data_IF_466997919705
#
_entry.id   IF_466997919705
#
_cell.length_a   1.000
_cell.length_b   1.000
_cell.length_c   1.000
_cell.angle_alpha   90.00
_cell.angle_beta   90.00
_cell.angle_gamma   90.00
#
_symmetry.space_group_name_H-M   'P 1'
#
loop_
_entity.id
_entity.type
_entity.pdbx_description
1 polymer ?
#
# COMPACT_ATOMS: atom_id res chain seq x y z
N UNK A 1 -3.79 1.51 1.03
CA UNK A 1 -3.93 1.71 -0.31
C UNK A 1 -4.89 1.13 -1.12
N UNK A 2 -5.73 -0.26 -0.99
CA UNK A 2 -6.60 -0.34 -1.71
C UNK A 2 -8.03 0.87 -1.51
N UNK A 3 -8.56 1.04 -0.26
CA UNK A 3 -9.44 1.74 -0.60
C UNK A 3 -9.27 3.31 -0.88
N UNK A 4 -7.91 3.83 -0.86
CA UNK A 4 -7.42 5.45 -1.71
C UNK A 4 -7.30 5.03 -3.39
N UNK A 5 -7.28 4.13 -3.81
CA UNK A 5 -7.30 3.44 -4.80
C UNK A 5 -8.88 3.25 -5.61
N UNK A 6 -9.55 2.75 -4.99
CA UNK A 6 -10.62 2.68 -4.84
C UNK A 6 -11.75 3.78 -5.38
N UNK A 7 -11.19 4.99 -3.85
CA UNK A 7 -12.19 6.59 -4.14
C UNK A 7 -11.94 7.28 -4.88
N UNK A 8 -10.38 7.52 -4.96
CA UNK A 8 -9.99 8.38 -6.24
C UNK A 8 -9.46 7.98 -7.05
N UNK A 9 -9.34 7.02 -7.56
CA UNK A 9 -8.96 6.74 -9.19
C UNK A 9 -7.15 7.05 -9.65
N UNK A 10 -7.40 7.20 -10.66
CA UNK A 10 -5.87 7.06 -11.50
C UNK A 10 -5.42 8.91 -11.42
N UNK A 11 -6.37 9.79 -11.97
CA UNK A 11 -6.09 11.13 -11.38
C UNK A 11 -6.00 11.82 -10.22
N UNK A 12 -5.77 10.78 -9.12
CA UNK A 12 -4.89 11.53 -7.55
C UNK A 12 -3.43 11.25 -7.83
N UNK A 13 -3.47 12.01 -6.16
CA UNK A 13 -1.84 12.10 -5.55
C UNK A 13 -1.95 11.85 -4.06
N UNK A 14 -1.59 10.43 -4.12
CA UNK A 14 -1.58 10.28 -2.98
C UNK A 14 0.00 10.25 -2.01
N UNK A 15 -0.55 11.01 -0.87
CA UNK A 15 1.17 11.85 -0.35
C UNK A 15 1.17 11.07 0.95
N UNK A 16 2.15 9.87 1.13
CA UNK A 16 2.21 9.67 2.53
C UNK A 16 3.58 10.63 3.09
N UNK A 17 2.92 11.19 4.20
CA UNK A 17 4.39 11.97 4.78
C UNK A 17 4.98 10.98 5.51
N UNK A 18 4.10 10.86 6.80
CA UNK A 18 4.56 10.06 7.96
C UNK A 18 4.55 8.74 7.65
N UNK A 19 3.58 7.87 7.01
CA UNK A 19 3.77 7.02 6.21
C UNK A 19 5.55 6.30 5.00
N UNK A 20 5.89 7.44 4.92
CA UNK A 20 7.25 7.66 4.40
C UNK A 20 8.32 7.35 5.79
N UNK A 21 8.38 8.39 5.99
CA UNK A 21 9.19 8.72 6.68
C UNK A 21 9.22 8.03 8.68
N UNK A 22 8.26 7.44 8.65
CA UNK A 22 8.02 6.14 10.05
C UNK A 22 8.44 5.01 9.33
N UNK A 23 8.70 4.65 7.97
CA UNK A 23 9.24 3.57 7.93
C UNK A 23 10.76 2.91 8.69
N UNK A 24 10.90 1.55 9.00
CA UNK A 24 11.81 0.97 9.87
C UNK A 24 13.31 1.09 9.87
N UNK A 25 12.95 0.88 7.72
CA UNK A 25 14.30 1.06 7.32
C UNK A 25 14.41 2.07 6.57
N UNK A 26 14.23 3.30 7.28
CA UNK A 26 13.96 4.60 6.77
C UNK A 26 13.31 4.74 5.24
N UNK A 27 13.34 6.33 4.63
CA UNK A 27 12.99 7.10 3.53
C UNK A 27 12.52 6.24 2.51
N UNK A 28 13.76 5.60 1.87
CA UNK A 28 13.99 5.00 0.71
C UNK A 28 13.20 3.76 0.44
N UNK A 29 13.11 2.38 1.40
CA UNK A 29 12.49 1.86 1.97
C UNK A 29 10.85 2.11 1.96
N UNK A 30 10.64 3.08 2.85
CA UNK A 30 9.34 3.60 2.99
C UNK A 30 8.82 3.78 1.54
N UNK A 31 9.34 4.86 0.55
CA UNK A 31 9.27 5.38 -0.34
C UNK A 31 8.53 3.84 -1.42
N UNK A 32 9.72 2.73 -1.16
CA UNK A 32 9.23 1.61 -2.21
C UNK A 32 7.57 0.90 -1.23
N UNK A 33 7.98 0.97 -0.27
CA UNK A 33 6.69 0.23 0.12
C UNK A 33 5.20 0.97 -0.45
N UNK A 34 5.15 2.39 -0.48
CA UNK A 34 3.93 2.82 -0.94
C UNK A 34 3.90 2.53 -2.31
N UNK A 35 5.21 2.54 -2.78
CA UNK A 35 5.14 2.05 -4.75
C UNK A 35 4.48 0.65 -4.79
N UNK A 36 5.10 -0.31 -4.41
CA UNK A 36 4.74 -1.44 -4.41
C UNK A 36 3.51 -1.69 -3.99
N UNK A 37 2.51 -1.34 -2.76
CA UNK A 37 1.18 -1.07 -2.46
C UNK A 37 0.61 -0.54 -3.34
N UNK A 38 0.99 0.41 -3.98
CA UNK A 38 0.39 1.40 -5.38
C UNK A 38 -0.06 0.38 -6.69
N UNK A 39 1.16 0.06 -6.96
CA UNK A 39 1.06 -0.99 -8.20
C UNK A 39 0.55 -1.85 -7.88
N UNK A 40 0.71 -2.73 -7.13
CA UNK A 40 -0.31 -3.74 -6.73
C UNK A 40 -1.89 -3.73 -6.90
N UNK A 41 -2.26 -2.64 -6.22
CA UNK A 41 -3.50 -2.45 -6.19
C UNK A 41 -3.98 -1.83 -7.51
N UNK A 42 -3.77 -1.26 -8.36
CA UNK A 42 -3.47 -0.80 -9.72
C UNK A 42 -4.14 -2.09 -10.94
N UNK A 43 -2.65 -2.70 -10.39
CA UNK A 43 -2.67 -4.02 -11.08
C UNK A 43 -4.09 -5.38 -11.15
N UNK A 44 -4.67 -5.40 -9.46
CA UNK A 44 -5.96 -5.95 -8.98
C UNK A 44 -7.11 -5.74 -9.79
N UNK A 45 -7.02 -4.22 -9.62
CA UNK A 45 -7.79 -3.38 -10.03
C UNK A 45 -8.23 -3.50 -12.04
N UNK A 46 -7.24 -3.30 -12.46
CA UNK A 46 -7.03 -3.63 -13.74
C UNK A 46 -7.24 -4.99 -13.95
N UNK A 47 -7.13 -5.97 -13.55
CA UNK A 47 -7.37 -7.72 -13.68
C UNK A 47 -8.84 -7.93 -13.38
N UNK A 48 -9.49 -6.80 -12.75
CA UNK A 48 -11.37 -6.82 -12.05
C UNK A 48 -11.62 -7.19 -10.97
N UNK A 49 -10.09 -7.40 -10.05
CA UNK A 49 -10.55 -7.61 -8.44
C UNK A 49 -11.06 -6.57 -7.76
N UNK A 50 -12.27 -6.65 -7.05
CA UNK A 50 -12.93 -5.94 -6.04
C UNK A 50 -11.70 -5.39 -4.98
N UNK A 51 -11.40 -3.59 -4.76
CA UNK A 51 -10.62 -3.67 -4.20
C UNK A 51 -11.20 -3.49 -2.51
N UNK A 52 -11.99 -3.19 -2.86
CA UNK A 52 -13.19 -2.81 -1.26
C UNK A 52 -13.10 -4.28 -0.45
N UNK A 53 -12.64 -5.20 -0.81
CA UNK A 53 -13.40 -7.16 -0.35
C UNK A 53 -11.95 -7.66 -0.45
N UNK A 54 -11.23 -7.08 -1.55
CA UNK A 54 -9.87 -8.42 -2.03
C UNK A 54 -8.72 -7.19 -1.57
N UNK A 55 -9.05 -5.79 -1.01
CA UNK A 55 -7.83 -4.94 -0.84
C UNK A 55 -6.81 -5.99 0.13
N UNK A 56 -7.00 -6.45 1.29
CA UNK A 56 -6.47 -6.88 2.33
C UNK A 56 -5.20 -7.90 1.84
N UNK A 57 -5.68 -9.16 0.90
CA UNK A 57 -5.33 -10.36 0.71
C UNK A 57 -4.31 -9.91 -0.52
N UNK A 58 -4.53 -8.80 -1.15
CA UNK A 58 -3.32 -7.89 -2.20
C UNK A 58 -2.63 -7.56 -1.95
N UNK A 59 -2.38 -6.82 -0.59
CA UNK A 59 -1.45 -5.81 -0.23
C UNK A 59 -0.82 -7.55 1.01
N UNK A 60 -1.13 -8.32 1.45
CA UNK A 60 -0.84 -9.36 1.82
C UNK A 60 -0.15 -10.32 0.60
N UNK A 61 -0.38 -10.58 -0.19
CA UNK A 61 0.34 -11.17 -1.23
C UNK A 61 1.74 -10.21 -2.03
N UNK A 62 1.48 -8.93 -2.09
CA UNK A 62 2.53 -8.51 -2.50
C UNK A 62 4.16 -8.21 -1.26
N UNK A 63 3.11 -8.32 -0.64
CA UNK A 63 4.21 -8.08 1.21
C UNK A 63 5.04 -9.36 1.08
N UNK A 64 4.36 -10.39 0.27
CA UNK A 64 5.40 -11.84 0.10
C UNK A 64 6.71 -11.64 -0.42
N UNK A 65 6.57 -10.57 -1.63
CA UNK A 65 7.84 -10.67 -2.37
C UNK A 65 8.39 -9.29 -2.75
N UNK A 66 7.69 -8.10 -1.54
CA UNK A 66 8.47 -6.82 -0.98
C UNK A 66 8.71 -6.94 0.49
N UNK A 67 9.98 -6.72 0.81
CA UNK A 67 10.63 -6.92 2.00
C UNK A 67 10.42 -5.30 2.64
N UNK A 68 9.97 -4.50 2.11
CA UNK A 68 9.88 -3.07 2.12
C UNK A 68 8.15 -2.94 2.96
N UNK A 69 7.62 -3.57 1.66
CA UNK A 69 6.18 -3.35 2.25
C UNK A 69 5.91 -4.36 3.27
N UNK A 70 6.21 -5.79 3.58
CA UNK A 70 6.42 -6.41 4.46
C UNK A 70 6.52 -5.70 5.95
N UNK A 71 7.96 -5.03 5.67
CA UNK A 71 8.16 -4.10 7.03
C UNK A 71 6.99 -2.99 7.37
N UNK A 72 6.54 -2.50 6.71
CA UNK A 72 5.60 -0.93 6.65
C UNK A 72 4.46 -1.79 6.84
N UNK A 73 4.07 -3.12 6.39
CA UNK A 73 2.59 -3.43 7.44
C UNK A 73 2.56 -4.20 8.71
N UNK A 74 4.02 -4.71 8.92
CA UNK A 74 4.13 -4.39 10.40
C UNK A 74 4.18 -3.82 11.58
N UNK A 75 4.71 -2.60 10.78
CA UNK A 75 4.72 -1.46 11.80
C UNK A 75 3.08 -0.99 11.81
N UNK A 76 2.46 -0.80 10.96
CA UNK A 76 1.41 -0.12 10.39
C UNK A 76 -0.45 -1.10 11.18
N UNK A 77 -0.06 -2.23 11.49
CA UNK A 77 -0.97 -3.22 11.89
C UNK A 77 -1.30 -2.31 12.86
N UNK A 78 -1.14 -1.64 13.46
CA UNK A 78 -1.78 -0.84 15.23
C UNK A 78 -2.52 0.78 14.88
N UNK A 79 -2.55 0.73 13.15
CA UNK A 79 -2.92 2.10 13.14
C UNK A 79 -4.40 2.10 11.66
N UNK A 80 -5.41 1.93 13.04
CA UNK A 80 -6.91 2.31 12.85
C UNK A 80 -7.28 4.15 12.27
N UNK A 81 -5.50 4.91 11.74
CA UNK A 81 -5.65 6.07 11.00
C UNK A 81 -5.02 5.95 9.58
N UNK A 82 -6.01 5.77 9.27
CA UNK A 82 -6.33 6.34 7.94
C UNK A 82 -8.36 6.41 8.13
#
# INVERSE_FOLDING_TARGET
>A
MPALTEIFGDDSILQFGGGTLGHPWGNAPGAVANQVALEACVQARNEGRDLAHEGNEIIHAASKWSPELAAACEVIKEGNLI
#
